data_IF_044459808645
#
_entry.id   IF_044459808645
#
_cell.length_a   1.000
_cell.length_b   1.000
_cell.length_c   1.000
_cell.angle_alpha   90.00
_cell.angle_beta   90.00
_cell.angle_gamma   90.00
#
_symmetry.space_group_name_H-M   'P 1'
#
loop_
_entity.id
_entity.type
_entity.pdbx_description
1 polymer ?
#
# COMPACT_ATOMS: atom_id res chain seq x y z
N UNK A 1 -39.10 1.49 -6.48
CA UNK A 1 -38.75 1.25 -7.77
C UNK A 1 -38.02 1.48 -8.52
N UNK A 2 -35.98 2.06 -8.45
CA UNK A 2 -35.53 2.44 -8.96
C UNK A 2 -33.96 1.49 -8.79
N UNK A 3 -34.35 0.65 -9.58
CA UNK A 3 -32.94 -0.49 -10.19
C UNK A 3 -32.22 0.19 -11.22
N UNK A 4 -31.42 1.06 -11.13
CA UNK A 4 -29.94 1.27 -11.62
C UNK A 4 -29.29 2.39 -11.18
N UNK A 5 -28.48 1.61 -9.71
CA UNK A 5 -27.35 2.22 -9.20
C UNK A 5 -26.15 1.37 -9.23
N UNK A 6 -25.77 0.55 -10.22
CA UNK A 6 -24.61 -0.40 -11.07
C UNK A 6 -23.67 0.61 -10.67
N UNK A 7 -23.16 1.76 -9.64
CA UNK A 7 -22.12 2.84 -9.78
C UNK A 7 -20.96 1.94 -9.95
N UNK A 8 -20.37 1.96 -11.35
CA UNK A 8 -18.86 1.76 -12.00
C UNK A 8 -17.77 2.09 -10.68
N UNK A 9 -17.65 1.27 -9.82
CA UNK A 9 -16.17 1.81 -8.93
C UNK A 9 -15.31 1.71 -9.90
N UNK A 10 -14.60 2.92 -10.44
CA UNK A 10 -13.63 3.67 -10.89
C UNK A 10 -12.53 2.67 -10.48
N UNK A 11 -11.52 1.69 -10.72
CA UNK A 11 -10.29 1.16 -10.14
C UNK A 11 -9.65 2.57 -9.60
N UNK A 12 -8.80 2.10 -7.73
CA UNK A 12 -8.15 3.23 -7.33
C UNK A 12 -6.76 3.31 -7.87
N UNK A 13 -6.57 3.86 -9.44
CA UNK A 13 -5.48 4.33 -9.57
C UNK A 13 -4.68 5.51 -8.91
N UNK A 14 -5.39 5.49 -8.37
CA UNK A 14 -4.47 6.93 -7.24
C UNK A 14 -3.35 6.62 -6.92
N UNK A 15 -2.50 5.04 -6.77
CA UNK A 15 -1.40 5.11 -6.42
C UNK A 15 -0.47 4.73 -7.84
N UNK A 16 -0.18 5.35 -8.28
CA UNK A 16 0.72 5.35 -9.51
C UNK A 16 2.18 5.53 -8.34
N UNK A 17 2.94 4.70 -8.81
CA UNK A 17 4.44 4.95 -8.36
C UNK A 17 5.05 5.85 -8.61
N UNK A 18 5.23 7.04 -8.75
CA UNK A 18 6.48 7.76 -9.68
C UNK A 18 7.59 7.67 -8.89
N UNK A 19 8.21 7.03 -9.30
CA UNK A 19 9.95 6.62 -8.64
C UNK A 19 10.24 8.16 -8.99
N UNK A 20 10.93 8.84 -7.59
CA UNK A 20 11.54 10.01 -7.28
C UNK A 20 10.62 10.95 -7.89
N UNK A 21 9.79 11.98 -7.00
CA UNK A 21 9.78 13.36 -7.24
C UNK A 21 7.65 13.02 -7.25
N UNK A 22 7.54 13.35 -5.67
CA UNK A 22 6.30 14.46 -5.35
C UNK A 22 6.19 15.05 -6.91
N UNK A 23 5.14 14.84 -7.80
CA UNK A 23 4.87 15.85 -9.32
C UNK A 23 3.53 16.69 -8.30
N UNK A 24 4.28 18.00 -8.16
CA UNK A 24 3.53 19.08 -7.67
C UNK A 24 2.84 19.53 -8.88
N UNK A 25 1.50 19.36 -8.43
CA UNK A 25 0.82 19.27 -9.31
C UNK A 25 0.87 21.61 -9.16
N UNK A 26 1.56 22.04 -10.41
CA UNK A 26 1.65 22.93 -10.32
C UNK A 26 0.28 24.30 -10.72
N UNK A 27 -0.39 24.22 -9.11
CA UNK A 27 -1.67 25.37 -9.33
C UNK A 27 -0.86 26.89 -9.38
N UNK A 28 -0.56 27.34 -10.28
CA UNK A 28 -0.65 28.73 -10.63
C UNK A 28 -1.66 29.84 -10.09
N UNK A 29 -0.95 29.52 -8.78
CA UNK A 29 -2.56 30.74 -8.18
C UNK A 29 -1.23 31.58 -6.68
N UNK A 30 -1.09 32.90 -7.35
CA UNK A 30 -0.18 33.43 -6.31
C UNK A 30 -0.60 33.21 -4.74
N UNK A 31 -0.10 32.37 -3.85
CA UNK A 31 -0.20 32.91 -2.43
C UNK A 31 -0.27 32.10 -1.44
N UNK A 32 -0.13 30.40 -1.89
CA UNK A 32 -0.05 29.46 -1.34
C UNK A 32 0.85 28.57 -1.39
N UNK A 33 2.16 28.47 -0.84
CA UNK A 33 2.97 27.58 -1.04
C UNK A 33 2.39 26.05 -0.45
N UNK A 34 2.12 25.18 -0.87
CA UNK A 34 1.32 23.79 -0.29
C UNK A 34 2.61 23.46 0.47
N UNK A 35 1.85 22.95 1.83
CA UNK A 35 2.41 22.20 3.19
C UNK A 35 2.83 20.80 2.66
N UNK A 36 4.03 20.62 3.10
CA UNK A 36 4.52 19.52 2.63
C UNK A 36 4.29 18.04 3.97
N UNK A 37 3.87 17.16 3.16
CA UNK A 37 3.27 15.96 3.27
C UNK A 37 4.76 15.14 3.73
N UNK A 38 4.31 14.82 5.37
CA UNK A 38 6.11 13.98 5.96
C UNK A 38 5.47 12.29 6.25
N UNK A 39 5.12 11.97 6.71
CA UNK A 39 4.39 10.33 7.20
C UNK A 39 3.02 10.42 7.20
N UNK A 40 2.93 9.18 7.62
CA UNK A 40 1.68 8.05 8.29
C UNK A 40 2.64 8.02 9.59
N UNK A 41 1.74 8.32 10.82
CA UNK A 41 2.38 8.29 12.02
C UNK A 41 1.04 6.59 13.01
N UNK A 42 2.08 5.55 12.62
CA UNK A 42 1.34 4.78 13.60
C UNK A 42 1.52 4.60 15.30
N UNK A 43 0.37 4.45 15.83
CA UNK A 43 0.57 4.50 17.35
C UNK A 43 1.22 2.67 17.60
N UNK A 44 1.96 2.69 17.89
CA UNK A 44 2.48 0.77 18.58
C UNK A 44 2.72 1.16 19.90
N UNK A 45 2.47 -0.61 20.50
CA UNK A 45 2.63 -0.46 21.80
C UNK A 45 4.12 -1.10 22.11
N UNK A 46 4.60 -1.53 21.05
CA UNK A 46 6.10 -1.86 21.73
C UNK A 46 6.71 -1.61 20.20
N UNK A 47 7.98 -0.30 20.09
CA UNK A 47 8.47 0.03 19.05
C UNK A 47 9.80 -0.90 18.72
N UNK A 48 9.86 -2.23 19.40
CA UNK A 48 10.86 -2.42 19.05
C UNK A 48 10.09 -4.11 18.07
N UNK A 49 9.30 -4.91 18.61
CA UNK A 49 7.98 -5.47 17.44
C UNK A 49 7.93 -5.10 16.69
N UNK A 50 7.28 -3.84 16.36
CA UNK A 50 6.62 -3.01 15.46
C UNK A 50 7.85 -2.69 14.73
N UNK A 51 9.19 -2.32 14.85
CA UNK A 51 10.10 -1.85 13.77
C UNK A 51 10.61 -3.48 13.84
N UNK A 52 10.75 -4.42 13.92
CA UNK A 52 10.91 -5.78 13.37
C UNK A 52 9.90 -6.35 12.43
N UNK A 53 8.79 -6.68 12.61
CA UNK A 53 7.96 -6.69 11.73
C UNK A 53 7.83 -5.82 10.59
N UNK A 54 8.08 -4.64 10.29
CA UNK A 54 8.18 -3.92 9.00
C UNK A 54 9.36 -4.10 8.69
N UNK A 55 10.57 -4.32 9.09
CA UNK A 55 11.89 -4.66 8.73
C UNK A 55 11.51 -6.23 8.07
N UNK A 56 11.43 -6.92 8.74
CA UNK A 56 11.12 -8.39 8.04
C UNK A 56 10.46 -8.96 7.39
N UNK A 57 9.19 -7.99 7.31
CA UNK A 57 8.17 -8.32 6.89
C UNK A 57 8.03 -7.82 5.10
N UNK A 58 8.64 -6.43 5.07
CA UNK A 58 8.31 -5.53 3.86
C UNK A 58 9.88 -5.51 3.69
N UNK A 59 10.42 -4.99 4.36
CA UNK A 59 12.16 -4.72 4.00
C UNK A 59 12.21 -3.45 4.20
N UNK A 60 11.85 -2.55 4.87
CA UNK A 60 11.72 -1.33 4.72
C UNK A 60 12.95 -0.77 5.84
N UNK A 61 13.52 0.36 5.28
CA UNK A 61 14.57 0.97 5.75
C UNK A 61 14.68 1.86 7.28
N UNK A 62 14.88 1.72 7.87
CA UNK A 62 15.14 2.78 9.13
C UNK A 62 15.75 4.26 8.47
N UNK A 63 14.93 5.43 8.49
CA UNK A 63 15.82 6.60 7.93
C UNK A 63 16.46 6.92 9.37
N UNK A 64 15.49 6.97 10.42
CA UNK A 64 15.59 8.02 11.89
C UNK A 64 15.07 6.77 12.66
N UNK A 65 15.72 7.10 14.34
CA UNK A 65 15.71 6.16 15.25
C UNK A 65 15.68 6.97 16.22
N UNK A 66 14.51 7.62 17.30
CA UNK A 66 14.62 8.35 18.19
C UNK A 66 14.10 7.36 19.33
N UNK A 67 14.73 6.33 19.39
CA UNK A 67 13.65 5.59 20.64
C UNK A 67 12.45 5.07 20.73
N UNK A 68 11.56 5.83 20.99
CA UNK A 68 10.08 5.67 20.99
C UNK A 68 9.86 6.47 19.67
N UNK A 69 10.04 7.08 18.91
CA UNK A 69 9.86 7.20 17.30
C UNK A 69 10.58 6.23 16.08
N UNK A 70 10.15 6.01 15.05
CA UNK A 70 11.01 5.18 14.32
C UNK A 70 10.55 5.55 12.71
N UNK A 71 11.65 6.56 11.94
CA UNK A 71 10.47 6.81 10.88
C UNK A 71 11.74 6.06 9.87
N UNK A 72 10.83 5.45 8.59
CA UNK A 72 10.98 4.51 7.87
C UNK A 72 11.39 5.13 6.83
N UNK A 73 12.08 5.20 5.76
CA UNK A 73 12.21 6.16 4.28
C UNK A 73 10.89 6.08 3.30
N UNK A 74 10.48 5.33 3.45
CA UNK A 74 8.98 5.27 2.52
C UNK A 74 8.11 6.43 3.19
N UNK A 75 8.64 6.71 4.19
CA UNK A 75 7.50 8.06 4.86
C UNK A 75 6.32 7.40 5.50
N UNK A 76 6.55 6.42 5.91
CA UNK A 76 6.12 5.69 7.43
C UNK A 76 6.12 5.94 8.54
N UNK A 77 5.77 6.16 9.62
CA UNK A 77 7.21 6.70 10.71
C UNK A 77 5.94 5.78 12.29
N UNK A 78 6.46 4.93 12.70
CA UNK A 78 5.87 4.26 14.44
C UNK A 78 6.22 5.40 15.40
N UNK A 79 5.26 5.25 16.26
CA UNK A 79 5.15 5.77 17.70
C UNK A 79 4.32 5.08 18.63
N UNK A 80 5.83 4.64 19.86
CA UNK A 80 5.19 4.42 21.07
C UNK A 80 5.11 5.02 21.97
N UNK A 81 4.42 4.80 22.82
CA UNK A 81 3.16 6.24 23.33
C UNK A 81 2.45 7.17 23.03
N UNK A 82 1.69 6.65 22.17
CA UNK A 82 1.18 8.06 21.34
C UNK A 82 0.29 8.79 21.80
N UNK A 83 -0.44 8.05 22.79
CA UNK A 83 -1.74 9.11 23.50
C UNK A 83 -0.99 9.68 24.39
N UNK A 84 0.15 9.47 25.28
CA UNK A 84 0.94 10.63 25.33
C UNK A 84 1.28 12.02 24.42
N UNK A 85 1.98 11.60 23.16
CA UNK A 85 1.98 12.40 21.92
C UNK A 85 0.97 13.62 21.35
N UNK A 86 0.05 12.58 21.52
CA UNK A 86 -1.02 13.67 21.04
C UNK A 86 -2.05 14.42 22.34
N UNK A 87 -1.48 13.53 23.74
CA UNK A 87 -2.35 14.50 24.92
C UNK A 87 -3.69 14.05 25.34
N UNK A 88 -4.04 12.53 24.80
CA UNK A 88 -5.37 12.00 25.42
C UNK A 88 -5.43 10.88 26.18
N UNK A 89 -6.22 9.95 26.58
CA UNK A 89 -6.17 9.19 27.31
C UNK A 89 -5.86 7.36 26.43
N UNK A 90 -5.25 7.28 27.18
CA UNK A 90 -4.73 5.57 26.19
C UNK A 90 -6.02 4.92 25.64
N UNK A 91 -7.58 4.76 26.56
CA UNK A 91 -8.69 4.51 25.94
C UNK A 91 -9.01 4.88 24.46
N UNK A 92 -8.67 5.93 24.20
CA UNK A 92 -8.93 6.88 23.28
C UNK A 92 -7.91 6.13 21.94
N UNK A 93 -7.25 5.98 22.33
CA UNK A 93 -6.30 5.21 20.86
C UNK A 93 -6.90 3.53 20.26
N UNK A 94 -7.41 3.66 19.09
CA UNK A 94 -8.52 2.88 19.29
C UNK A 94 -7.18 1.17 18.10
N UNK A 95 -7.78 0.72 18.57
CA UNK A 95 -7.46 -0.67 17.79
C UNK A 95 -8.41 -0.85 16.34
N UNK A 96 -7.56 -1.52 15.31
CA UNK A 96 -8.97 -2.17 14.45
C UNK A 96 -9.73 -1.27 13.91
N UNK A 97 -9.55 -0.11 13.57
CA UNK A 97 -10.74 1.05 13.44
C UNK A 97 -11.46 0.87 12.34
N UNK A 98 -10.44 0.08 11.11
CA UNK A 98 -10.92 -0.25 9.84
C UNK A 98 -11.18 0.88 8.59
N UNK A 99 -10.83 2.05 9.11
CA UNK A 99 -11.24 2.93 8.18
C UNK A 99 -9.86 3.66 7.00
N UNK A 100 -8.91 2.91 7.11
CA UNK A 100 -7.30 3.14 6.65
C UNK A 100 -6.98 1.90 6.33
N UNK A 101 -6.02 1.96 5.56
CA UNK A 101 -5.21 0.76 5.14
C UNK A 101 -3.96 1.43 4.79
N UNK A 102 -2.91 0.74 5.01
CA UNK A 102 -1.45 0.77 4.51
C UNK A 102 -1.89 -0.36 3.14
N UNK A 103 -1.20 0.25 2.43
CA UNK A 103 -1.19 -0.61 1.04
C UNK A 103 0.04 -0.42 0.12
N UNK A 104 0.38 -1.67 0.01
CA UNK A 104 1.96 -2.27 -0.79
C UNK A 104 1.40 -2.95 -1.76
N UNK A 105 2.69 -2.95 -3.03
CA UNK A 105 2.54 -3.76 -4.13
C UNK A 105 3.74 -5.00 -4.21
N UNK A 106 3.53 -5.83 -4.19
CA UNK A 106 4.62 -7.18 -4.16
C UNK A 106 4.44 -7.52 -5.69
N UNK A 107 5.64 -7.72 -6.16
CA UNK A 107 6.35 -7.90 -8.10
C UNK A 107 5.98 -9.71 -7.99
N UNK A 108 6.32 -10.46 -6.48
CA UNK A 108 6.09 -11.97 -5.97
C UNK A 108 5.54 -12.24 -5.06
N UNK A 109 4.29 -12.11 -5.65
CA UNK A 109 2.79 -11.89 -4.82
C UNK A 109 2.55 -12.97 -3.96
N UNK A 110 2.62 -14.34 -4.54
CA UNK A 110 2.64 -15.50 -4.48
C UNK A 110 3.59 -16.38 -3.23
N UNK A 111 5.37 -15.49 -3.61
CA UNK A 111 6.48 -15.68 -2.41
C UNK A 111 5.66 -14.83 -1.24
N UNK A 112 5.73 -13.96 -1.30
CA UNK A 112 4.96 -13.23 -0.21
C UNK A 112 3.75 -13.28 0.45
N UNK A 113 2.74 -14.04 -0.14
CA UNK A 113 2.04 -14.93 0.96
C UNK A 113 2.85 -16.29 1.62
N UNK A 114 3.23 -17.42 1.00
CA UNK A 114 4.13 -18.31 1.60
C UNK A 114 4.55 -17.49 2.69
N UNK A 115 5.81 -16.26 2.51
CA UNK A 115 5.90 -15.77 3.94
C UNK A 115 4.91 -14.84 4.56
N UNK A 116 4.14 -14.59 3.98
CA UNK A 116 2.98 -14.24 5.53
C UNK A 116 2.65 -15.22 6.11
N UNK A 117 2.41 -16.55 5.73
CA UNK A 117 1.54 -17.51 6.36
C UNK A 117 2.63 -17.98 7.18
N UNK A 118 3.70 -18.18 7.07
CA UNK A 118 4.53 -18.97 7.31
C UNK A 118 5.14 -17.71 8.55
N UNK A 119 4.36 -16.60 8.75
CA UNK A 119 4.78 -14.83 10.14
C UNK A 119 4.10 -15.49 11.15
N UNK A 120 4.73 -16.07 12.40
CA UNK A 120 3.67 -16.02 13.35
C UNK A 120 2.97 -14.92 14.04
N UNK A 121 1.59 -15.53 14.03
CA UNK A 121 0.48 -14.40 14.89
C UNK A 121 0.03 -13.61 13.87
N UNK A 122 -0.04 -13.32 12.40
CA UNK A 122 -0.58 -12.95 11.70
C UNK A 122 -2.08 -13.11 11.67
N UNK A 123 -3.10 -12.15 11.84
CA UNK A 123 -4.54 -11.87 11.79
C UNK A 123 -4.61 -11.74 10.41
N UNK A 124 -5.20 -12.44 9.53
CA UNK A 124 -6.29 -12.26 8.65
C UNK A 124 -7.28 -11.52 8.22
N UNK A 125 -7.45 -10.42 7.67
CA UNK A 125 -9.13 -10.05 6.94
C UNK A 125 -9.55 -10.16 5.52
N UNK A 126 -9.72 -12.07 6.16
CA UNK A 126 -10.56 -12.77 4.77
C UNK A 126 -9.60 -13.30 4.33
N UNK A 127 -9.78 -13.74 3.37
CA UNK A 127 -9.06 -14.83 2.41
C UNK A 127 -8.10 -13.99 0.85
N UNK A 128 -7.78 -14.26 0.00
CA UNK A 128 -7.11 -13.25 -1.24
C UNK A 128 -7.77 -13.58 -1.85
N UNK A 129 -8.07 -11.90 -2.09
CA UNK A 129 -9.39 -11.23 -3.18
C UNK A 129 -9.06 -11.06 -4.94
N UNK A 130 -9.28 -11.40 -5.85
CA UNK A 130 -8.77 -11.20 -7.22
C UNK A 130 -9.94 -10.16 -7.64
N UNK A 131 -9.98 -8.58 -7.92
CA UNK A 131 -10.54 -7.51 -7.72
C UNK A 131 -11.26 -8.18 -9.74
N UNK A 132 -11.65 -7.31 -9.87
CA UNK A 132 -12.58 -7.56 -11.70
C UNK A 132 -11.58 -6.70 -12.53
N UNK A 133 -10.24 -5.89 -11.68
CA UNK A 133 -9.40 -5.28 -12.58
C UNK A 133 -8.47 -6.57 -12.61
N UNK A 134 -8.17 -7.29 -12.07
CA UNK A 134 -7.40 -8.89 -11.89
C UNK A 134 -6.44 -8.87 -11.47
N UNK A 135 -6.21 -7.62 -10.24
CA UNK A 135 -5.21 -7.68 -9.26
C UNK A 135 -5.75 -8.78 -7.82
N UNK A 136 -4.85 -9.47 -7.25
CA UNK A 136 -4.86 -10.03 -6.35
C UNK A 136 -4.89 -8.70 -5.26
N UNK A 137 -4.94 -9.45 -4.07
CA UNK A 137 -5.02 -8.62 -2.82
C UNK A 137 -4.99 -9.70 -1.60
N UNK A 138 -4.00 -9.58 -0.53
CA UNK A 138 -4.54 -10.25 0.72
C UNK A 138 -4.61 -9.18 1.92
N UNK A 139 -5.17 -9.17 2.74
CA UNK A 139 -5.49 -7.87 3.67
C UNK A 139 -5.26 -8.89 4.93
N UNK A 140 -4.25 -8.36 5.91
CA UNK A 140 -4.39 -8.55 7.37
C UNK A 140 -4.20 -7.62 8.27
N UNK A 141 -3.89 -7.49 9.98
CA UNK A 141 -3.24 -6.66 10.59
C UNK A 141 -1.99 -6.60 10.61
N UNK A 142 -1.28 -5.45 11.13
CA UNK A 142 -0.12 -6.04 12.21
C UNK A 142 -0.14 -6.03 13.52
N UNK A 143 0.85 -6.09 14.32
CA UNK A 143 0.53 -6.91 15.73
C UNK A 143 0.09 -5.28 16.80
N UNK A 144 -0.26 -4.27 16.11
CA UNK A 144 -0.85 -3.08 16.69
C UNK A 144 -2.36 -2.94 16.11
N UNK A 145 -2.45 -4.01 15.47
CA UNK A 145 -3.78 -3.72 14.54
C UNK A 145 -4.13 -2.72 13.39
N UNK A 146 -3.19 -2.13 12.88
CA UNK A 146 -3.36 -1.55 11.18
C UNK A 146 -3.56 -2.28 10.52
N UNK A 147 -4.65 -1.65 9.36
CA UNK A 147 -4.80 -2.81 8.43
C UNK A 147 -3.57 -2.45 7.35
N UNK A 148 -3.69 -3.82 7.11
CA UNK A 148 -2.24 -3.94 5.71
C UNK A 148 -3.32 -4.38 4.54
N UNK A 149 -3.09 -4.15 3.22
CA UNK A 149 -3.21 -4.20 2.04
C UNK A 149 -1.44 -5.00 1.37
N UNK A 150 -1.71 -6.07 0.74
CA UNK A 150 -0.86 -5.95 0.12
C UNK A 150 -1.30 -6.76 -1.30
N UNK A 151 -1.13 -5.92 -2.39
CA UNK A 151 -1.40 -6.39 -4.18
C UNK A 151 -0.58 -6.62 -4.82
N UNK A 152 -0.74 -7.67 -5.95
CA UNK A 152 0.01 -7.91 -6.91
C UNK A 152 0.37 -6.63 -7.47
N UNK A 153 1.67 -6.47 -7.77
CA UNK A 153 1.89 -5.45 -8.80
C UNK A 153 1.24 -5.13 -9.90
N UNK A 154 1.15 -3.91 -10.50
CA UNK A 154 -0.14 -4.32 -11.52
C UNK A 154 0.50 -4.38 -13.02
N UNK A 155 2.04 -4.20 -13.31
CA UNK A 155 2.61 -4.51 -14.05
C UNK A 155 2.65 -5.79 -14.21
N UNK A 156 2.88 -6.84 -12.81
CA UNK A 156 2.67 -8.57 -12.94
C UNK A 156 1.66 -8.85 -13.94
N UNK A 157 0.23 -7.83 -13.14
CA UNK A 157 -1.22 -8.18 -13.36
C UNK A 157 -1.05 -8.19 -14.84
N UNK A 158 -0.63 -7.02 -15.71
CA UNK A 158 -1.08 -6.90 -17.34
C UNK A 158 -0.07 -7.79 -17.82
N UNK A 159 1.45 -8.58 -17.62
CA UNK A 159 1.69 -9.50 -17.93
C UNK A 159 1.39 -11.14 -17.72
N UNK A 160 0.71 -10.66 -16.57
CA UNK A 160 -0.27 -12.35 -16.38
C UNK A 160 -1.61 -12.31 -17.52
N UNK A 161 -2.34 -11.41 -17.85
CA UNK A 161 -3.08 -11.54 -18.91
C UNK A 161 -2.66 -11.37 -20.36
N UNK A 162 -1.49 -10.81 -20.76
CA UNK A 162 -0.68 -10.87 -22.06
C UNK A 162 -0.08 -12.19 -21.81
N UNK A 163 0.31 -12.91 -20.90
CA UNK A 163 0.40 -14.48 -20.52
C UNK A 163 -0.44 -15.18 -21.10
N UNK A 164 -1.89 -14.73 -20.78
CA UNK A 164 -3.16 -16.02 -20.96
C UNK A 164 -3.65 -15.55 -22.51
N UNK A 165 -3.04 -14.81 -23.35
CA UNK A 165 -3.38 -14.61 -24.77
C UNK A 165 -4.31 -13.00 -24.62
N UNK A 166 -4.39 -12.54 -23.67
CA UNK A 166 -5.37 -11.18 -24.07
C UNK A 166 -4.44 -10.43 -24.90
N UNK A 167 -5.23 -9.97 -25.91
CA UNK A 167 -4.09 -8.20 -26.64
C UNK A 167 -4.50 -7.14 -25.54
N UNK A 168 -3.72 -6.36 -25.85
CA UNK A 168 -3.26 -4.83 -25.10
C UNK A 168 -4.74 -3.79 -25.04
N UNK A 169 -5.53 -3.78 -25.73
CA UNK A 169 -7.29 -3.30 -26.41
C UNK A 169 -7.57 -4.41 -25.10
N UNK A 170 -7.88 -5.44 -25.35
CA UNK A 170 -8.52 -6.46 -24.03
C UNK A 170 -8.37 -6.24 -22.76
N UNK A 171 -6.59 -6.02 -22.42
CA UNK A 171 -6.34 -5.55 -20.84
C UNK A 171 -7.01 -4.11 -20.53
N UNK A 172 -6.44 -3.02 -21.38
CA UNK A 172 -7.22 -1.60 -21.38
C UNK A 172 -8.35 -1.67 -21.03
N UNK A 173 -9.45 -2.51 -22.25
CA UNK A 173 -10.59 -2.44 -21.37
C UNK A 173 -11.16 -2.96 -20.20
N UNK A 174 -10.37 -4.64 -19.63
CA UNK A 174 -10.44 -5.07 -18.56
C UNK A 174 -9.98 -4.56 -17.03
N UNK A 175 -8.98 -4.04 -17.25
CA UNK A 175 -8.30 -2.98 -16.39
C UNK A 175 -9.11 -1.71 -15.91
N UNK A 176 -9.77 -0.57 -17.11
CA UNK A 176 -10.30 0.01 -17.55
C UNK A 176 -9.05 1.49 -17.66
N UNK A 177 -8.03 1.38 -17.88
CA UNK A 177 -6.99 2.17 -18.16
C UNK A 177 -6.43 2.32 -19.67
N UNK A 178 -5.90 3.35 -20.01
CA UNK A 178 -5.63 4.03 -20.85
C UNK A 178 -4.16 2.87 -21.16
N UNK A 179 -4.31 2.38 -22.81
CA UNK A 179 -3.03 1.53 -23.53
C UNK A 179 -1.82 1.98 -23.17
N UNK A 180 -1.74 3.59 -22.83
CA UNK A 180 -0.66 4.22 -22.55
C UNK A 180 -0.08 4.21 -20.95
N UNK A 181 -1.33 4.31 -20.02
CA UNK A 181 -0.91 4.21 -18.58
C UNK A 181 0.16 2.32 -18.37
N UNK A 182 -1.06 2.03 -18.92
CA UNK A 182 -0.53 0.09 -18.99
C UNK A 182 0.65 -0.17 -19.27
N UNK A 183 1.27 0.76 -20.64
CA UNK A 183 2.45 1.06 -20.91
C UNK A 183 3.86 1.09 -20.22
N UNK A 184 3.46 2.80 -19.32
CA UNK A 184 3.73 2.78 -17.84
C UNK A 184 4.67 1.70 -16.99
N UNK A 185 2.83 1.51 -16.81
CA UNK A 185 2.97 0.68 -15.45
C UNK A 185 4.13 -1.09 -15.68
N UNK A 186 3.77 -1.26 -16.72
CA UNK A 186 4.88 -2.60 -17.67
C UNK A 186 6.69 -2.15 -17.76
N UNK A 187 6.51 -0.66 -17.48
CA UNK A 187 7.99 -0.28 -17.74
C UNK A 187 8.41 0.29 -16.13
N UNK A 188 7.84 -0.01 -15.07
CA UNK A 188 7.98 0.77 -13.58
C UNK A 188 8.29 -0.26 -13.07
N UNK A 189 8.44 -2.06 -13.70
CA UNK A 189 8.98 -3.24 -12.92
C UNK A 189 10.30 -2.98 -12.25
N UNK A 190 10.63 -3.09 -11.11
CA UNK A 190 12.27 -2.52 -10.83
C UNK A 190 12.86 -3.99 -11.64
N UNK A 191 14.12 -3.38 -12.00
CA UNK A 191 15.22 -4.55 -13.02
C UNK A 191 15.76 -5.22 -11.36
N UNK A 192 14.96 -6.11 -10.92
CA UNK A 192 15.59 -7.43 -10.08
C UNK A 192 16.55 -8.54 -10.71
N UNK A 193 16.77 -8.20 -12.09
CA UNK A 193 18.23 -9.08 -12.93
C UNK A 193 18.79 -8.39 -12.98
N UNK A 194 19.80 -8.06 -12.18
CA UNK A 194 20.93 -8.08 -12.33
C UNK A 194 22.06 -8.81 -10.92
N UNK A 195 22.11 -9.50 -11.12
CA UNK A 195 22.72 -10.53 -9.77
C UNK A 195 23.65 -11.85 -10.25
#
# INVERSE_FOLDING_TARGET
LDENRAAKRLPCFLCLPTSYGILALSCNGEGNKPMKYICALLSVRDIHAAKAFYQELFGLEVAQDYGRNIAFTCGLALQQDFDWLIGVPSMHVRKKPNNMELVFEETDFDGFIEKLDAYPGIERLGGIIEHDWGQRVARFYDPDGHLIEVGEDMGMVIRRFLASGMTMEEVSVKMGASIGDLTKLLNTVPSSEKG
#
